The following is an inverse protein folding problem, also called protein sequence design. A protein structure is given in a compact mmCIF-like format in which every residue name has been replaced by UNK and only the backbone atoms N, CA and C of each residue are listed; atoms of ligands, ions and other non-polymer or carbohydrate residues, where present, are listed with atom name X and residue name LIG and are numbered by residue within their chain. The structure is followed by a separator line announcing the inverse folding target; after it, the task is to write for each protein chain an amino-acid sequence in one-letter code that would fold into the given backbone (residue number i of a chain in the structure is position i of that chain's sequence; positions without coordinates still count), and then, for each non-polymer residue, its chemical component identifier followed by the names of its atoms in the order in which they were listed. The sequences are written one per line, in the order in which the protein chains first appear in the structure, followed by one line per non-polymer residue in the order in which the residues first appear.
data_IF_447216132155
#
_entry.id   IF_447216132155
#
_cell.length_a   1.000
_cell.length_b   1.000
_cell.length_c   1.000
_cell.angle_alpha   90.00
_cell.angle_beta   90.00
_cell.angle_gamma   90.00
#
_symmetry.space_group_name_H-M   'P 1'
#
loop_
_entity.id
_entity.type
_entity.pdbx_description
1 polymer ?
#
# COMPACT_ATOMS: atom_id res chain seq x y z
N UNK A 1 5.02 -14.21 19.47
CA UNK A 1 6.15 -14.54 17.89
C UNK A 1 6.78 -15.47 18.14
N UNK A 2 6.96 -16.37 17.36
CA UNK A 2 8.10 -17.88 17.67
C UNK A 2 9.04 -16.76 16.78
N UNK A 3 10.41 -17.15 17.04
CA UNK A 3 11.61 -17.12 16.03
C UNK A 3 11.48 -17.52 14.54
N UNK A 4 10.34 -17.65 13.93
CA UNK A 4 10.49 -18.13 12.81
C UNK A 4 9.62 -17.46 12.17
N UNK A 5 8.57 -16.74 13.07
CA UNK A 5 7.67 -15.62 12.51
C UNK A 5 8.39 -14.49 12.58
N UNK A 6 9.24 -14.28 13.30
CA UNK A 6 10.06 -13.44 13.53
C UNK A 6 11.02 -12.91 12.31
N UNK A 7 11.66 -14.50 12.02
CA UNK A 7 12.55 -13.84 11.13
C UNK A 7 11.73 -13.56 9.45
N UNK A 8 10.38 -14.23 9.66
CA UNK A 8 9.53 -13.93 8.45
C UNK A 8 9.22 -12.57 8.15
N UNK A 9 9.01 -12.37 9.96
CA UNK A 9 8.58 -10.46 9.36
C UNK A 9 9.72 -9.26 9.46
N UNK A 10 11.11 -10.13 9.71
CA UNK A 10 11.76 -8.64 9.38
C UNK A 10 12.33 -9.00 7.90
N UNK A 11 12.33 -10.13 7.28
CA UNK A 11 12.55 -10.39 5.93
C UNK A 11 11.68 -9.92 4.93
N UNK A 12 10.20 -9.99 5.10
CA UNK A 12 9.33 -9.23 4.33
C UNK A 12 9.15 -8.16 4.71
N UNK A 13 9.70 -7.25 6.09
CA UNK A 13 9.48 -6.29 6.05
C UNK A 13 10.62 -5.45 5.01
N UNK A 14 11.78 -6.25 5.07
CA UNK A 14 13.26 -6.22 4.35
C UNK A 14 12.86 -5.83 2.93
N UNK A 15 11.99 -6.82 2.01
CA UNK A 15 11.78 -6.57 0.81
C UNK A 15 10.82 -5.49 0.63
N UNK A 16 9.88 -5.33 1.05
CA UNK A 16 8.49 -3.93 1.32
C UNK A 16 9.67 -2.40 1.45
N UNK A 17 10.15 -2.46 2.49
CA UNK A 17 11.36 -1.50 2.60
C UNK A 17 11.99 -1.06 0.95
N UNK A 18 12.30 -2.64 1.05
CA UNK A 18 13.66 -2.00 -0.49
C UNK A 18 12.89 -1.66 -1.35
N UNK A 19 11.50 -1.65 -1.56
CA UNK A 19 10.57 -1.17 -2.94
C UNK A 19 10.12 0.18 -2.75
N UNK A 20 10.49 0.90 -1.66
CA UNK A 20 9.94 1.97 -1.11
C UNK A 20 8.78 2.61 -0.74
N UNK A 21 8.88 1.61 0.58
CA UNK A 21 7.89 1.43 1.90
C UNK A 21 8.46 1.97 2.99
N UNK A 22 7.93 2.89 3.31
CA UNK A 22 8.52 3.41 4.83
C UNK A 22 8.89 2.26 5.91
N UNK A 23 9.85 2.39 6.10
CA UNK A 23 10.43 0.74 7.43
C UNK A 23 9.36 0.43 8.35
N UNK A 24 8.43 1.71 9.10
CA UNK A 24 7.61 1.10 10.13
C UNK A 24 6.15 0.75 9.26
N UNK A 25 5.90 1.19 8.07
CA UNK A 25 4.71 0.91 7.61
C UNK A 25 4.79 -0.65 6.97
N UNK A 26 6.06 -0.75 6.37
CA UNK A 26 6.32 -2.31 5.81
C UNK A 26 6.71 -3.12 7.16
N UNK A 27 6.74 -3.05 8.72
CA UNK A 27 7.10 -3.82 9.48
C UNK A 27 6.06 -4.24 9.86
N UNK A 28 4.81 -3.33 10.20
CA UNK A 28 3.11 -3.40 10.60
C UNK A 28 2.73 -4.25 9.65
N UNK A 29 2.89 -3.80 8.53
CA UNK A 29 2.08 -5.49 7.58
C UNK A 29 2.48 -6.12 7.44
N UNK A 30 3.98 -6.14 7.25
CA UNK A 30 4.86 -7.64 7.92
C UNK A 30 4.35 -8.64 9.36
N UNK A 31 4.02 -7.94 10.47
CA UNK A 31 3.96 -8.28 11.84
C UNK A 31 1.80 -8.65 11.24
N UNK A 32 1.49 -7.90 10.88
CA UNK A 32 0.23 -8.34 10.77
C UNK A 32 -0.34 -9.52 9.67
N UNK A 33 0.20 -9.37 8.58
CA UNK A 33 0.53 -11.05 7.64
C UNK A 33 1.11 -12.23 8.47
N UNK A 34 2.05 -11.96 9.28
CA UNK A 34 1.90 -12.94 10.15
C UNK A 34 1.37 -13.51 11.29
N UNK A 35 0.52 -12.62 11.89
CA UNK A 35 -0.73 -13.07 12.81
C UNK A 35 -1.62 -13.62 12.14
N UNK A 36 -2.02 -14.72 13.24
CA UNK A 36 -2.53 -16.14 12.53
C UNK A 36 -4.18 -15.12 11.88
N UNK A 37 -4.56 -14.40 12.51
CA UNK A 37 -6.09 -13.75 12.78
C UNK A 37 -6.25 -12.58 11.62
N UNK A 38 -4.87 -12.08 11.20
CA UNK A 38 -4.56 -10.77 10.15
C UNK A 38 -4.83 -9.59 10.73
N UNK A 39 -5.01 -9.95 12.30
CA UNK A 39 -5.75 -8.68 13.17
C UNK A 39 -4.28 -8.15 14.45
N UNK A 40 -4.26 -7.35 14.96
CA UNK A 40 -3.56 -7.18 16.14
C UNK A 40 -4.03 -5.25 16.30
N UNK A 41 -4.45 -5.34 18.28
CA UNK A 41 -4.11 -3.96 18.31
C UNK A 41 -2.98 -3.26 18.17
N UNK A 42 -2.94 -1.66 18.48
CA UNK A 42 -2.31 -0.81 18.64
C UNK A 42 -1.31 -0.95 19.75
N UNK A 43 -1.65 -1.93 20.96
CA UNK A 43 -0.73 -2.35 21.84
C UNK A 43 -0.06 -3.66 21.17
N UNK A 44 -0.42 -4.56 20.70
CA UNK A 44 0.16 -5.73 20.52
C UNK A 44 1.26 -5.51 19.41
N UNK A 45 1.00 -4.14 18.38
CA UNK A 45 1.96 -4.25 17.07
C UNK A 45 3.16 -3.39 18.24
N UNK A 46 2.80 -2.10 19.18
CA UNK A 46 4.20 -2.15 19.79
C UNK A 46 4.55 -2.57 20.54
N UNK A 47 4.14 -3.63 20.96
CA UNK A 47 5.05 -4.60 21.71
C UNK A 47 5.78 -5.35 21.33
N UNK A 48 5.37 -6.20 19.62
CA UNK A 48 5.98 -7.17 18.66
C UNK A 48 7.38 -6.16 18.17
N UNK A 49 6.46 -4.72 17.84
CA UNK A 49 8.07 -3.74 17.09
C UNK A 49 8.68 -3.57 18.01
N UNK A 50 8.55 -3.40 19.10
CA UNK A 50 9.08 -2.73 20.26
C UNK A 50 9.29 -1.25 20.01
N UNK A 51 8.35 -1.01 19.96
CA UNK A 51 7.80 0.96 19.51
C UNK A 51 6.83 1.37 19.97
N UNK A 52 7.04 2.63 20.09
CA UNK A 52 5.72 3.77 20.74
C UNK A 52 4.59 3.42 20.17
N UNK A 53 3.30 3.62 20.83
CA UNK A 53 1.81 3.65 20.06
C UNK A 53 2.05 4.71 19.28
N UNK A 54 2.00 5.82 19.28
CA UNK A 54 2.61 6.88 18.60
C UNK A 54 3.44 6.59 16.91
N UNK A 55 4.37 5.69 16.94
CA UNK A 55 5.21 4.77 15.63
C UNK A 55 4.39 3.83 14.92
N UNK A 56 3.47 3.24 15.65
CA UNK A 56 2.45 2.68 14.85
C UNK A 56 1.20 3.69 14.27
N UNK A 57 0.86 3.99 14.67
CA UNK A 57 -0.65 5.13 14.39
C UNK A 57 0.22 5.99 13.14
N UNK A 58 1.65 6.22 13.19
CA UNK A 58 1.91 7.23 12.38
C UNK A 58 2.22 6.24 10.69
N UNK A 59 3.06 4.92 10.88
CA UNK A 59 3.38 3.91 10.09
C UNK A 59 2.40 3.11 9.72
N UNK A 60 0.85 3.31 10.48
CA UNK A 60 -0.43 2.55 9.78
C UNK A 60 -0.59 3.57 8.39
N UNK A 61 -0.60 4.79 8.77
CA UNK A 61 -1.40 6.34 8.05
C UNK A 61 -0.87 5.57 6.51
N UNK A 62 -0.25 5.11 5.85
CA UNK A 62 -0.14 5.19 4.60
C UNK A 62 -0.90 3.72 4.33
N UNK A 63 -0.41 2.46 4.84
CA UNK A 63 -1.70 1.29 5.02
C UNK A 63 -3.52 1.37 4.61
N UNK A 64 -3.45 2.24 5.78
CA UNK A 64 -5.01 2.54 5.55
C UNK A 64 -5.39 3.23 4.11
N UNK A 65 -4.32 4.47 3.59
CA UNK A 65 -4.83 5.53 2.59
C UNK A 65 -4.60 4.27 1.21
N UNK A 66 -3.67 3.22 1.72
CA UNK A 66 -3.69 2.24 0.25
C UNK A 66 -4.70 1.17 0.38
N UNK A 67 -5.91 1.42 1.65
CA UNK A 67 -6.90 0.42 1.78
C UNK A 67 -5.86 -1.28 2.10
N UNK A 68 -4.97 -0.95 2.22
CA UNK A 68 -4.36 -2.51 2.89
C UNK A 68 -4.85 -2.72 4.24
N UNK A 69 -5.02 -1.82 5.10
CA UNK A 69 -5.25 -1.85 6.62
C UNK A 69 -6.49 -1.54 6.86
N UNK A 70 -7.34 -2.26 7.72
CA UNK A 70 -8.85 -1.39 8.29
C UNK A 70 -8.16 -1.35 9.22
N UNK A 71 -8.63 -0.12 10.35
CA UNK A 71 -8.76 0.20 11.38
C UNK A 71 -10.21 0.25 11.98
N UNK A 72 -10.05 -0.96 13.15
CA UNK A 72 -11.40 -0.85 13.83
C UNK A 72 -11.77 -0.53 15.28
N UNK A 73 -11.97 -0.09 15.72
CA UNK A 73 -11.97 0.08 17.39
C UNK A 73 -13.38 -1.33 17.73
N UNK A 74 -12.51 -1.68 18.64
CA UNK A 74 -13.14 -2.57 19.51
C UNK A 74 -13.56 -1.95 21.11
N UNK A 75 -14.63 -1.94 21.30
CA UNK A 75 -15.01 -1.22 22.74
C UNK A 75 -14.80 0.75 22.02
N UNK A 76 -15.15 1.75 23.26
CA UNK A 76 -14.48 3.12 23.10
C UNK A 76 -13.45 3.37 22.69
N UNK A 77 -12.68 2.32 23.34
CA UNK A 77 -11.08 2.45 23.50
C UNK A 77 -10.24 1.57 22.99
N UNK A 78 -10.09 0.20 22.30
CA UNK A 78 -8.94 -0.74 21.53
C UNK A 78 -8.90 0.15 20.27
N UNK A 79 -7.65 0.46 19.54
CA UNK A 79 -7.73 0.27 18.23
C UNK A 79 -7.14 -0.91 17.87
N UNK A 80 -7.76 -1.45 16.86
CA UNK A 80 -7.27 -2.77 16.17
C UNK A 80 -6.71 -2.50 14.72
N UNK A 81 -5.92 -2.88 14.38
CA UNK A 81 -5.66 -3.25 12.54
C UNK A 81 -5.06 -3.97 12.41
N UNK A 82 -6.39 -4.50 11.11
CA UNK A 82 -6.65 -5.83 10.23
C UNK A 82 -6.12 -6.03 8.49
N UNK A 83 -5.62 -6.59 8.24
CA UNK A 83 -4.91 -6.78 6.54
C UNK A 83 -6.70 -7.13 6.32
N UNK A 84 -6.84 -6.81 5.05
CA UNK A 84 -7.84 -6.99 4.37
C UNK A 84 -7.88 -8.41 3.87
N UNK A 85 -8.78 -8.97 3.52
CA UNK A 85 -8.97 -10.39 2.82
C UNK A 85 -8.01 -9.93 1.33
N UNK A 86 -8.78 -8.82 0.63
CA UNK A 86 -8.52 -8.29 -0.51
C UNK A 86 -7.40 -7.27 -0.53
N UNK A 87 -6.65 -7.25 0.12
CA UNK A 87 -5.39 -5.46 0.43
C UNK A 87 -5.19 -5.28 -0.89
N UNK A 88 -4.42 -6.55 -1.59
CA UNK A 88 -3.80 -6.53 -2.40
C UNK A 88 -4.61 -5.58 -3.59
N UNK A 89 -5.69 -6.42 -4.26
CA UNK A 89 -7.13 -6.18 -4.60
C UNK A 89 -7.39 -4.61 -4.58
N UNK A 90 -7.69 -4.35 -4.04
CA UNK A 90 -8.21 -3.04 -3.41
C UNK A 90 -7.11 -1.59 -3.39
N UNK A 91 -5.66 -1.69 -3.11
CA UNK A 91 -4.75 -1.31 -3.46
C UNK A 91 -4.54 -1.35 -4.86
N UNK A 92 -4.95 -2.14 -5.42
CA UNK A 92 -4.65 -1.77 -7.24
C UNK A 92 -6.00 -1.15 -7.26
N UNK A 93 -6.71 -1.29 -6.93
CA UNK A 93 -8.41 -0.48 -7.46
C UNK A 93 -8.24 0.90 -7.19
N UNK A 94 -7.63 1.16 -6.02
CA UNK A 94 -7.44 2.76 -5.31
C UNK A 94 -6.69 3.29 -6.23
N UNK A 95 -5.49 2.63 -7.07
CA UNK A 95 -4.78 3.77 -7.83
C UNK A 95 -5.31 4.12 -8.77
N UNK A 96 -6.49 3.38 -9.40
CA UNK A 96 -7.43 4.25 -10.53
C UNK A 96 -7.00 5.73 -10.58
N UNK A 97 -8.30 5.88 -9.44
CA UNK A 97 -8.27 7.98 -9.45
C UNK A 97 -6.74 8.20 -9.66
N UNK A 98 -5.29 7.80 -8.58
CA UNK A 98 -4.70 8.48 -8.89
C UNK A 98 -3.75 8.37 -9.96
N UNK A 99 -3.61 7.32 -10.97
CA UNK A 99 -2.79 7.18 -11.86
C UNK A 99 -4.02 8.42 -13.20
N UNK A 100 -4.96 8.39 -12.83
CA UNK A 100 -5.88 9.18 -13.72
C UNK A 100 -5.53 10.59 -13.49
N UNK A 101 -5.38 11.23 -12.48
CA UNK A 101 -5.07 12.15 -11.90
C UNK A 101 -3.61 12.82 -12.38
N UNK A 102 -2.52 11.86 -12.62
CA UNK A 102 -1.41 11.78 -13.14
C UNK A 102 -1.53 11.90 -14.16
N UNK A 103 -1.89 11.03 -14.96
CA UNK A 103 -2.32 11.28 -16.64
C UNK A 103 -2.59 12.72 -16.81
N UNK A 104 -3.93 12.96 -16.13
CA UNK A 104 -4.24 14.78 -16.23
C UNK A 104 -3.55 15.59 -16.30
N UNK A 105 -2.60 15.38 -15.06
CA UNK A 105 -0.90 16.78 -14.46
C UNK A 105 -0.02 16.75 -16.15
N UNK A 106 0.44 15.31 -16.48
CA UNK A 106 1.49 15.12 -17.99
C UNK A 106 0.72 15.75 -18.95
N UNK A 107 -0.28 15.29 -18.97
CA UNK A 107 -0.84 16.15 -20.27
C UNK A 107 -1.11 17.74 -20.36
N UNK A 108 -1.74 17.87 -19.19
CA UNK A 108 -1.63 19.21 -19.17
C UNK A 108 -0.12 20.08 -19.45
N UNK A 109 0.77 19.70 -18.61
CA UNK A 109 2.27 19.68 -18.70
C UNK A 109 2.93 19.35 -20.15
N UNK A 110 2.22 18.44 -20.42
CA UNK A 110 2.78 18.70 -22.18
C UNK A 110 2.50 19.76 -23.09
N UNK A 111 1.29 20.63 -23.14
CA UNK A 111 0.33 21.31 -23.37
C UNK A 111 0.90 22.93 -23.35
N UNK A 112 1.84 22.82 -21.80
CA UNK A 112 2.49 24.26 -21.69
C UNK A 112 4.15 24.02 -22.23
N UNK A 113 4.44 22.76 -22.20
CA UNK A 113 6.04 22.78 -22.53
C UNK A 113 6.41 23.49 -23.99
N UNK A 114 7.40 24.44 -24.16
CA UNK A 114 7.93 25.04 -24.61
C UNK A 114 9.24 24.40 -25.58
N UNK A 115 10.11 23.22 -25.26
CA UNK A 115 10.57 22.47 -25.49
C UNK A 115 9.39 20.85 -26.70
N UNK A 116 9.93 20.89 -27.78
CA UNK A 116 8.87 19.92 -28.09
C UNK A 116 8.97 18.52 -27.62
N UNK A 117 10.78 18.21 -27.24
CA UNK A 117 11.49 17.16 -26.67
C UNK A 117 10.61 16.57 -25.53
N UNK A 118 10.41 18.00 -24.46
CA UNK A 118 9.92 17.65 -23.09
C UNK A 118 8.63 17.45 -23.36
N UNK A 119 7.78 18.03 -24.50
CA UNK A 119 6.31 17.93 -24.49
C UNK A 119 6.33 16.34 -24.92
N UNK A 120 7.08 15.98 -25.47
CA UNK A 120 6.99 14.21 -26.19
C UNK A 120 7.55 13.14 -25.12
N UNK A 121 8.08 13.52 -24.04
CA UNK A 121 8.65 12.73 -22.82
C UNK A 121 7.17 12.36 -21.76
N UNK A 122 6.61 14.07 -21.66
CA UNK A 122 5.38 13.78 -20.98
C UNK A 122 4.13 13.27 -21.56
N UNK A 123 3.97 13.43 -22.72
CA UNK A 123 2.81 12.58 -23.34
C UNK A 123 3.45 10.87 -23.37
N UNK A 124 4.77 10.67 -23.75
CA UNK A 124 4.64 9.23 -23.72
C UNK A 124 4.81 8.76 -22.15
N UNK A 125 4.64 9.66 -20.89
CA UNK A 125 4.58 9.08 -19.84
C UNK A 125 3.35 8.51 -19.25
N UNK A 126 2.65 10.19 -19.73
CA UNK A 126 1.06 9.79 -19.84
C UNK A 126 0.34 8.37 -20.43
N UNK A 127 1.24 8.35 -21.69
CA UNK A 127 0.37 7.41 -22.50
C UNK A 127 0.78 5.70 -21.49
N UNK A 128 1.75 5.45 -20.87
CA UNK A 128 2.38 4.50 -19.99
C UNK A 128 1.45 4.14 -19.21
N UNK A 129 1.02 5.37 -18.45
CA UNK A 129 -0.16 5.53 -17.38
C UNK A 129 -1.20 5.32 -17.40
N UNK A 130 -1.75 5.46 -18.92
CA UNK A 130 -2.92 5.48 -19.00
C UNK A 130 -3.35 3.80 -19.65
N UNK A 131 -2.24 3.20 -20.00
CA UNK A 131 -2.00 1.87 -20.41
C UNK A 131 -1.94 1.35 -18.63
N UNK A 132 -1.45 0.98 -18.13
CA UNK A 132 -1.17 0.60 -16.94
C UNK A 132 -2.39 1.00 -16.21
N UNK A 133 -3.38 2.38 -16.39
CA UNK A 133 -4.67 2.07 -15.66
C UNK A 133 -5.54 1.08 -16.34
N UNK A 134 -5.55 1.07 -17.50
CA UNK A 134 -6.58 0.53 -18.36
C UNK A 134 -6.09 -0.95 -17.77
N UNK A 135 -4.97 -1.56 -18.22
CA UNK A 135 -4.45 -2.86 -17.54
C UNK A 135 -4.72 -3.57 -16.19
N UNK A 136 -3.89 -3.01 -15.26
CA UNK A 136 -4.48 -3.24 -13.74
C UNK A 136 -5.92 -3.97 -13.03
N UNK A 137 -7.58 -3.69 -13.64
CA UNK A 137 -8.43 -3.81 -13.52
C UNK A 137 -8.41 -5.23 -13.94
N UNK A 138 -8.29 -5.36 -15.19
CA UNK A 138 -7.95 -6.54 -16.02
C UNK A 138 -7.16 -8.33 -15.21
N UNK A 139 -5.70 -7.42 -14.81
CA UNK A 139 -4.90 -8.61 -14.22
C UNK A 139 -5.89 -8.71 -12.52
N UNK A 140 -6.42 -7.86 -12.36
CA UNK A 140 -7.15 -8.15 -10.69
C UNK A 140 -8.87 -9.11 -11.47
N UNK A 141 -8.92 -9.42 -12.75
CA UNK A 141 -10.28 -9.84 -12.86
C UNK A 141 -10.10 -11.32 -13.13
N UNK A 142 -8.70 -11.31 -13.86
CA UNK A 142 -8.03 -12.53 -14.45
C UNK A 142 -7.86 -13.63 -13.24
N UNK A 143 -7.40 -12.68 -11.58
CA UNK A 143 -6.97 -13.75 -10.70
C UNK A 143 -8.62 -13.76 -9.96
N UNK A 144 -9.26 -13.15 -9.80
CA UNK A 144 -10.45 -13.44 -9.35
C UNK A 144 -10.82 -14.91 -10.11
N UNK A 145 -11.17 -14.88 -11.62
CA UNK A 145 -11.97 -15.79 -12.11
C UNK A 145 -10.54 -17.06 -12.31
N UNK A 146 -9.32 -17.24 -11.95
CA UNK A 146 -8.78 -18.39 -11.94
C UNK A 146 -8.95 -18.67 -10.24
N UNK A 147 -9.21 -18.56 -9.44
CA UNK A 147 -9.40 -19.12 -8.08
C UNK A 147 -11.29 -19.71 -8.00
#
# INVERSE_FOLDING_TARGET
MDEVEDRFVERFADVLAGSGWPRMSARIFASLMATSGGACTAAELSAALGVGSSAVSNGAKMLRSLNLVDVTRQNDRQIVYEVRPDAWMEAVAHQDSQLRNLESILTDGAQVAKDPRASARLLETADFFAFLRAELPQIVARWRDGR
#
